data_IF_125199083048
#
_entry.id   IF_125199083048
#
_cell.length_a   1.000
_cell.length_b   1.000
_cell.length_c   1.000
_cell.angle_alpha   90.00
_cell.angle_beta   90.00
_cell.angle_gamma   90.00
#
_symmetry.space_group_name_H-M   'P 1'
#
loop_
_entity.id
_entity.type
_entity.pdbx_description
1 polymer ?
#
# COMPACT_ATOMS: atom_id res chain seq x y z
N UNK A 1 18.98 15.14 -7.21
CA UNK A 1 17.33 15.83 -7.25
C UNK A 1 16.49 15.24 -8.79
N UNK A 2 16.87 14.69 -9.49
CA UNK A 2 16.12 14.29 -10.72
C UNK A 2 15.55 12.90 -10.64
N UNK A 3 16.56 12.40 -9.89
CA UNK A 3 16.33 11.01 -9.86
C UNK A 3 15.67 10.80 -8.90
N UNK A 4 14.90 11.54 -8.27
CA UNK A 4 14.24 11.01 -6.75
C UNK A 4 12.86 11.16 -7.06
N UNK A 5 12.53 12.64 -8.09
CA UNK A 5 10.97 13.28 -9.16
C UNK A 5 10.14 12.03 -9.63
N UNK A 6 11.68 11.08 -10.51
CA UNK A 6 10.73 10.19 -11.71
C UNK A 6 11.02 9.04 -10.71
N UNK A 7 11.28 8.87 -9.47
CA UNK A 7 11.07 7.45 -8.60
C UNK A 7 9.89 7.56 -7.78
N UNK A 8 9.44 8.88 -7.57
CA UNK A 8 8.22 9.44 -7.31
C UNK A 8 7.23 9.24 -8.03
N UNK A 9 7.44 9.52 -9.20
CA UNK A 9 5.76 9.63 -10.44
C UNK A 9 6.00 8.18 -10.58
N UNK A 10 6.71 7.21 -10.61
CA UNK A 10 6.49 5.64 -11.02
C UNK A 10 6.23 5.23 -9.66
N UNK A 11 6.26 5.56 -8.36
CA UNK A 11 5.30 4.71 -7.21
C UNK A 11 4.12 5.23 -6.88
N UNK A 12 3.87 6.84 -7.51
CA UNK A 12 2.47 7.41 -7.53
C UNK A 12 1.80 6.42 -8.10
N UNK A 13 2.19 6.12 -9.59
CA UNK A 13 1.52 5.56 -10.89
C UNK A 13 1.32 3.94 -10.37
N UNK A 14 2.08 3.62 -9.50
CA UNK A 14 1.83 2.11 -9.13
C UNK A 14 1.46 2.18 -8.18
N UNK A 15 0.94 3.25 -6.89
CA UNK A 15 0.35 3.17 -5.83
C UNK A 15 -1.35 3.38 -6.58
N UNK A 16 -1.65 3.96 -7.43
CA UNK A 16 -2.91 3.98 -7.79
C UNK A 16 -3.34 2.89 -8.49
N UNK A 17 -2.59 1.83 -8.81
CA UNK A 17 -3.44 0.82 -9.28
C UNK A 17 -3.70 -0.23 -8.23
N UNK A 18 -3.56 -0.01 -7.03
CA UNK A 18 -4.14 -0.72 -5.78
C UNK A 18 -5.37 -0.03 -5.34
N UNK A 19 -6.17 -0.66 -4.79
CA UNK A 19 -7.63 -0.17 -4.00
C UNK A 19 -7.18 -0.35 -2.87
N UNK A 20 -6.90 -1.80 -1.98
CA UNK A 20 -6.73 -2.47 -0.96
C UNK A 20 -5.22 -2.22 -0.27
N UNK A 21 -5.12 -1.74 0.75
CA UNK A 21 -3.74 -2.22 1.49
C UNK A 21 -4.22 -2.87 2.48
N UNK A 22 -2.52 -3.30 3.11
CA UNK A 22 -2.36 -4.50 4.44
C UNK A 22 -1.74 -3.01 5.81
N UNK A 23 -2.29 -2.73 6.13
CA UNK A 23 -2.13 -1.60 7.28
C UNK A 23 -1.88 -2.25 8.44
N UNK A 24 -0.44 -2.23 8.70
CA UNK A 24 -0.10 -2.58 9.96
C UNK A 24 0.34 -1.69 11.02
N UNK A 25 -0.01 -1.52 11.98
CA UNK A 25 0.41 -1.12 13.32
C UNK A 25 0.79 -1.96 14.29
N UNK A 26 1.18 -1.13 15.53
CA UNK A 26 2.22 -1.70 16.49
C UNK A 26 1.05 -1.83 17.61
N UNK A 27 0.82 -2.57 18.31
CA UNK A 27 0.06 -3.25 19.53
C UNK A 27 0.67 -2.49 20.62
N UNK A 28 0.04 -2.23 22.10
CA UNK A 28 0.87 -1.79 23.19
C UNK A 28 1.70 -2.97 23.95
N UNK A 29 1.58 -4.52 23.91
CA UNK A 29 2.23 -5.13 23.98
C UNK A 29 3.67 -4.86 22.89
N UNK A 30 3.86 -4.43 21.92
CA UNK A 30 5.55 -4.82 20.77
C UNK A 30 4.57 -5.71 19.59
N UNK A 31 3.70 -6.34 19.99
CA UNK A 31 3.31 -6.68 18.24
C UNK A 31 2.69 -6.08 17.88
N UNK A 32 2.67 -6.99 16.10
CA UNK A 32 2.41 -6.15 14.97
C UNK A 32 0.76 -6.68 14.66
N UNK A 33 -0.14 -5.69 14.18
CA UNK A 33 -1.73 -6.30 14.27
C UNK A 33 -1.75 -5.62 12.68
N UNK A 34 -2.07 -6.69 11.15
CA UNK A 34 -2.19 -6.46 10.12
C UNK A 34 -3.68 -6.73 9.88
N UNK A 35 -4.13 -5.12 9.52
CA UNK A 35 -5.64 -5.59 8.41
C UNK A 35 -5.57 -5.37 7.26
N UNK A 36 -6.75 -5.40 6.37
CA UNK A 36 -7.13 -4.94 4.94
C UNK A 36 -7.76 -3.94 5.43
N UNK A 37 -7.28 -2.61 4.54
CA UNK A 37 -7.88 -1.22 4.30
C UNK A 37 -8.15 -1.19 2.68
N UNK A 38 -9.30 -0.16 2.86
CA UNK A 38 -9.82 0.35 1.75
C UNK A 38 -8.96 1.55 1.32
N UNK A 39 -8.36 1.79 0.47
CA UNK A 39 -7.43 3.29 0.06
C UNK A 39 -8.73 4.31 -0.63
N UNK A 40 -8.77 5.17 0.07
CA UNK A 40 -10.04 6.54 -0.24
C UNK A 40 -9.17 7.39 -1.01
N UNK A 41 -8.40 7.34 -1.02
CA UNK A 41 -7.31 8.93 -1.42
C UNK A 41 -5.49 8.75 -1.71
N UNK A 42 -5.35 8.97 -2.68
CA UNK A 42 -3.92 9.07 -2.75
C UNK A 42 -3.17 10.54 -2.66
N UNK A 43 -2.01 10.80 -2.38
CA UNK A 43 -1.68 12.32 -2.47
C UNK A 43 -0.65 12.60 -3.14
N UNK A 44 0.21 13.21 -3.65
CA UNK A 44 0.90 13.58 -5.07
C UNK A 44 2.28 13.01 -4.52
N UNK A 45 2.61 12.95 -2.88
CA UNK A 45 3.45 12.86 -2.09
C UNK A 45 3.39 11.21 -1.70
N UNK A 46 2.74 10.77 -2.55
CA UNK A 46 2.89 8.96 -1.82
C UNK A 46 1.89 8.51 -0.87
N UNK A 47 1.19 9.73 -0.26
CA UNK A 47 0.47 9.63 1.18
C UNK A 47 -0.63 8.99 1.23
N UNK A 48 -1.00 7.98 2.05
CA UNK A 48 -2.40 7.34 1.49
C UNK A 48 -3.07 7.56 2.86
N UNK A 49 -4.75 7.94 2.36
CA UNK A 49 -5.53 7.91 3.16
C UNK A 49 -6.49 6.80 3.29
N UNK A 50 -6.93 6.42 4.33
CA UNK A 50 -7.73 5.28 4.70
C UNK A 50 -9.16 5.90 5.45
N UNK A 51 -10.44 5.59 4.95
CA UNK A 51 -11.75 6.04 6.03
C UNK A 51 -11.54 4.93 7.02
N UNK A 52 -12.15 5.09 7.96
CA UNK A 52 -12.33 4.00 9.25
C UNK A 52 -13.34 4.27 10.41
N UNK A 53 -13.29 3.67 11.64
CA UNK A 53 -14.61 4.50 12.89
C UNK A 53 -13.45 4.44 13.74
N UNK A 54 -13.73 5.58 14.57
CA UNK A 54 -12.82 5.87 15.31
C UNK A 54 -12.65 5.07 16.82
N UNK A 55 -13.98 4.53 16.94
CA UNK A 55 -14.12 3.37 17.78
C UNK A 55 -13.46 2.18 17.34
N UNK A 56 -12.63 2.50 16.53
CA UNK A 56 -11.49 0.99 15.90
C UNK A 56 -10.24 0.48 16.39
N UNK A 57 -9.90 -0.58 17.13
CA UNK A 57 -8.79 -0.55 17.85
C UNK A 57 -7.33 0.01 17.48
N UNK A 58 -7.31 -0.03 16.04
CA UNK A 58 -6.21 1.01 15.70
C UNK A 58 -6.18 2.12 15.80
N UNK A 59 -7.63 3.29 16.39
CA UNK A 59 -7.06 4.61 16.75
C UNK A 59 -6.05 4.52 18.22
N UNK A 60 -6.17 3.46 19.28
CA UNK A 60 -5.59 3.59 20.38
C UNK A 60 -3.75 3.00 19.49
N UNK A 61 -4.16 2.21 19.20
CA UNK A 61 -2.75 1.71 18.47
C UNK A 61 -1.65 3.05 17.57
N UNK A 62 -2.43 3.26 16.67
CA UNK A 62 -1.61 4.68 16.31
C UNK A 62 -1.41 6.08 17.22
N UNK A 63 -2.41 6.27 18.07
CA UNK A 63 -2.26 7.22 19.06
C UNK A 63 -1.12 6.64 19.84
N UNK A 64 -0.33 5.26 20.48
CA UNK A 64 0.45 4.96 21.01
C UNK A 64 1.84 4.68 20.18
N UNK A 65 1.68 4.21 19.02
CA UNK A 65 2.63 4.75 18.56
C UNK A 65 2.29 4.80 17.07
N UNK A 66 2.35 6.22 16.25
CA UNK A 66 2.43 6.82 15.01
C UNK A 66 2.97 5.69 13.95
N UNK A 67 4.16 5.15 13.93
CA UNK A 67 4.78 4.43 13.10
C UNK A 67 4.11 3.30 12.61
N UNK A 68 3.82 3.17 10.84
CA UNK A 68 3.20 1.77 10.20
C UNK A 68 3.84 1.41 8.85
N UNK A 69 3.21 0.36 8.57
CA UNK A 69 3.72 -0.20 7.71
C UNK A 69 2.71 -0.31 6.86
N UNK A 70 1.95 -0.03 5.57
CA UNK A 70 1.25 -0.20 4.31
C UNK A 70 1.80 -1.35 3.82
N UNK A 71 1.52 -2.43 3.32
CA UNK A 71 1.74 -3.17 1.75
C UNK A 71 0.74 -3.58 0.89
N UNK A 72 1.30 -3.17 -0.35
CA UNK A 72 0.15 -3.26 -1.19
C UNK A 72 0.26 -5.03 -2.17
N UNK A 73 -0.44 -5.33 -2.79
CA UNK A 73 -0.05 -6.46 -3.28
C UNK A 73 -1.48 -6.58 -4.54
N UNK A 74 -0.70 -6.92 -6.07
CA UNK A 74 -1.16 -6.89 -7.04
C UNK A 74 -0.79 -8.29 -7.48
N UNK A 75 -1.75 -9.32 -8.06
CA UNK A 75 -2.05 -10.36 -8.55
C UNK A 75 -0.27 -10.83 -9.13
N UNK A 76 0.66 -11.29 -8.71
CA UNK A 76 1.40 -11.96 -9.36
C UNK A 76 2.50 -10.55 -9.82
N UNK A 77 1.96 -9.42 -10.00
CA UNK A 77 2.81 -8.05 -10.88
C UNK A 77 3.77 -7.41 -9.94
N UNK A 78 2.98 -6.75 -9.33
CA UNK A 78 3.70 -5.89 -8.48
C UNK A 78 3.63 -6.12 -7.05
N UNK A 79 4.47 -5.51 -5.98
CA UNK A 79 4.29 -5.52 -4.47
C UNK A 79 5.39 -4.13 -3.86
N UNK A 80 4.64 -3.43 -3.00
CA UNK A 80 4.90 -2.17 -2.44
C UNK A 80 4.70 -2.24 -1.23
N UNK A 81 5.59 -2.02 -0.40
CA UNK A 81 5.77 -1.78 1.21
C UNK A 81 6.14 -0.09 1.60
N UNK A 82 5.39 0.34 2.18
CA UNK A 82 5.44 1.79 2.70
C UNK A 82 5.41 1.96 4.33
N UNK A 83 7.59 2.37 4.72
CA UNK A 83 7.67 2.91 6.26
C UNK A 83 6.77 3.87 6.31
N UNK A 84 6.21 4.29 7.08
CA UNK A 84 5.74 6.09 7.79
C UNK A 84 4.51 6.30 9.04
N UNK A 85 4.56 7.59 9.05
CA UNK A 85 3.56 7.66 10.07
C UNK A 85 2.27 7.83 9.39
N UNK A 86 1.24 7.47 10.35
CA UNK A 86 0.33 7.80 10.51
C UNK A 86 -0.27 8.89 11.70
N UNK A 87 -1.62 9.65 11.05
CA UNK A 87 -2.11 10.94 11.66
C UNK A 87 -3.40 10.47 11.62
N UNK A 88 -4.58 10.80 12.66
CA UNK A 88 -6.06 11.05 12.87
C UNK A 88 -6.70 12.03 12.50
N UNK A 89 -7.36 12.34 11.36
CA UNK A 89 -7.93 13.09 11.22
C UNK A 89 -9.89 13.41 10.93
N UNK A 90 -10.03 14.20 12.13
CA UNK A 90 -11.54 14.15 12.33
C UNK A 90 -12.17 15.22 11.40
N UNK A 91 -11.55 16.04 10.64
CA UNK A 91 -12.59 16.77 9.73
C UNK A 91 -13.41 16.52 8.68
N UNK A 92 -14.46 16.82 8.63
CA UNK A 92 -15.49 16.21 7.84
C UNK A 92 -15.59 16.63 6.74
N UNK A 93 -14.78 17.74 5.97
CA UNK A 93 -14.34 18.08 4.86
C UNK A 93 -13.58 17.42 3.80
N UNK A 94 -12.21 16.95 4.91
CA UNK A 94 -11.55 15.84 4.64
C UNK A 94 -12.69 14.10 4.19
N UNK A 95 -13.34 14.00 4.96
CA UNK A 95 -13.99 12.80 4.28
C UNK A 95 -14.78 12.70 3.16
N UNK A 96 -15.37 13.96 3.55
CA UNK A 96 -16.32 14.05 2.14
C UNK A 96 -15.37 14.24 0.95
N UNK A 97 -14.39 14.77 0.96
CA UNK A 97 -13.50 14.99 -0.49
C UNK A 97 -12.94 13.49 -1.03
N UNK A 98 -13.10 12.54 0.21
CA UNK A 98 -12.37 10.81 -0.57
C UNK A 98 -13.64 10.12 -0.54
N UNK A 99 -14.66 10.51 -0.09
CA UNK A 99 -15.54 9.86 0.04
C UNK A 99 -16.19 9.22 -0.99
N UNK A 100 -16.58 7.43 -1.52
CA UNK A 100 -17.27 7.20 -2.80
C UNK A 100 -18.22 6.10 -2.22
N UNK A 101 -19.05 6.16 -2.91
CA UNK A 101 -20.31 5.40 -2.49
C UNK A 101 -20.07 3.65 -2.20
N UNK A 102 -19.23 3.41 -3.01
CA UNK A 102 -18.57 1.94 -2.39
C UNK A 102 -18.30 1.48 -0.81
N UNK A 103 -17.75 2.35 -0.18
CA UNK A 103 -18.11 2.82 1.01
C UNK A 103 -18.98 2.40 1.87
N UNK A 104 -20.20 2.62 1.20
CA UNK A 104 -21.27 2.47 1.95
C UNK A 104 -21.43 0.52 2.03
N UNK A 105 -20.75 -0.14 1.69
CA UNK A 105 -20.38 -1.56 2.13
C UNK A 105 -19.71 -1.89 3.80
N UNK A 106 -19.34 -0.73 3.94
CA UNK A 106 -18.55 -1.32 5.29
C UNK A 106 -19.08 0.30 6.55
N UNK A 107 -19.74 1.21 5.89
CA UNK A 107 -20.53 2.50 6.51
C UNK A 107 -21.47 2.59 6.12
N UNK A 108 -22.67 1.96 6.62
CA UNK A 108 -23.80 1.50 5.68
C UNK A 108 -24.38 3.41 6.09
N UNK A 109 -24.33 3.60 7.23
CA UNK A 109 -24.55 5.29 7.72
C UNK A 109 -24.37 6.21 6.64
N UNK A 110 -23.25 5.74 5.78
CA UNK A 110 -22.97 6.97 4.52
C UNK A 110 -21.88 7.86 5.79
N UNK A 111 -21.56 8.86 4.41
CA UNK A 111 -20.68 9.92 5.27
C UNK A 111 -21.36 10.70 5.99
N UNK A 112 -21.96 10.75 6.38
CA UNK A 112 -23.16 11.39 7.38
C UNK A 112 -22.92 10.92 8.77
N UNK A 113 -21.98 9.70 8.88
CA UNK A 113 -21.68 9.28 10.34
C UNK A 113 -20.61 9.46 11.14
N UNK A 114 -20.76 10.25 12.29
CA UNK A 114 -20.31 10.86 13.03
C UNK A 114 -18.36 10.25 13.93
N UNK A 115 -18.90 9.08 13.46
CA UNK A 115 -17.72 8.24 13.75
C UNK A 115 -17.07 8.00 12.58
N UNK A 116 -17.09 8.47 11.57
CA UNK A 116 -15.67 8.20 10.28
C UNK A 116 -14.75 9.25 11.09
N UNK A 117 -13.48 8.60 10.21
CA UNK A 117 -12.39 9.56 10.62
C UNK A 117 -11.23 9.18 9.65
N UNK A 118 -10.23 9.81 9.08
CA UNK A 118 -9.07 9.63 8.51
C UNK A 118 -8.15 8.84 9.18
N UNK A 119 -7.55 8.01 8.60
CA UNK A 119 -6.31 8.01 9.21
C UNK A 119 -5.64 8.28 7.86
N UNK A 120 -4.35 9.30 7.85
CA UNK A 120 -3.34 9.98 6.64
C UNK A 120 -2.08 8.97 7.42
N UNK A 121 -1.34 8.03 5.97
CA UNK A 121 -0.74 7.91 6.42
C UNK A 121 0.76 8.55 5.34
N UNK A 122 1.72 9.27 6.03
CA UNK A 122 2.93 10.10 5.33
C UNK A 122 4.01 9.10 5.14
N UNK A 123 4.40 8.91 4.21
CA UNK A 123 5.56 7.99 4.03
C UNK A 123 6.89 8.41 3.94
N UNK A 124 7.96 7.58 4.41
CA UNK A 124 9.17 8.02 4.97
C UNK A 124 9.85 7.07 4.14
N UNK A 125 9.56 5.45 3.70
CA UNK A 125 10.32 5.16 2.88
C UNK A 125 9.46 4.19 2.01
N UNK A 126 9.85 3.99 0.73
CA UNK A 126 8.46 3.40 0.02
C UNK A 126 9.50 2.34 -0.88
N UNK A 127 9.40 1.61 -0.67
CA UNK A 127 9.87 0.26 -1.35
C UNK A 127 8.92 -0.75 -2.37
N UNK A 128 9.46 -1.06 -3.40
CA UNK A 128 8.52 -1.09 -4.62
C UNK A 128 9.10 -2.90 -5.32
N UNK A 129 8.69 -3.55 -5.50
CA UNK A 129 9.06 -4.68 -6.77
C UNK A 129 7.89 -5.45 -7.90
N UNK A 130 8.68 -5.39 -9.09
CA UNK A 130 7.60 -4.96 -10.58
C UNK A 130 7.99 -6.49 -10.59
N UNK A 131 7.65 -6.98 -11.43
CA UNK A 131 7.90 -8.12 -12.17
C UNK A 131 7.54 -7.91 -13.73
N UNK A 132 8.01 -7.64 -14.27
CA UNK A 132 8.32 -7.09 -15.96
C UNK A 132 7.51 -8.04 -17.04
N UNK A 133 7.77 -9.61 -16.37
CA UNK A 133 7.58 -10.78 -16.83
C UNK A 133 7.32 -11.71 -16.65
N UNK A 134 5.75 -12.03 -16.53
CA UNK A 134 5.16 -13.00 -16.17
C UNK A 134 4.00 -13.01 -17.49
N UNK A 135 4.89 -13.68 -18.37
CA UNK A 135 3.79 -14.51 -19.57
C UNK A 135 4.20 -15.98 -18.94
N UNK A 136 3.24 -16.27 -18.18
CA UNK A 136 3.52 -18.00 -17.41
C UNK A 136 3.41 -18.74 -18.67
N UNK A 137 3.36 -18.39 -19.78
CA UNK A 137 3.88 -19.33 -20.79
C UNK A 137 5.23 -19.28 -21.65
N UNK A 138 6.02 -18.26 -21.25
CA UNK A 138 7.56 -18.69 -21.03
C UNK A 138 8.10 -18.76 -20.10
N UNK A 139 8.10 -19.05 -18.55
CA UNK A 139 8.30 -19.74 -17.65
C UNK A 139 8.29 -21.28 -17.57
N UNK A 140 7.25 -21.61 -18.33
CA UNK A 140 6.73 -22.99 -18.60
C UNK A 140 7.91 -23.57 -19.85
N UNK A 141 8.18 -22.74 -20.74
CA UNK A 141 8.67 -22.96 -21.73
C UNK A 141 10.19 -23.28 -21.52
N UNK A 142 10.17 -22.59 -20.81
CA UNK A 142 12.15 -21.46 -20.81
C UNK A 142 12.20 -22.97 -19.36
N UNK A 143 11.63 -23.59 -18.26
CA UNK A 143 11.85 -24.87 -17.58
C UNK A 143 11.95 -25.82 -18.09
N UNK A 144 10.58 -25.77 -19.24
CA UNK A 144 10.96 -27.17 -20.17
C UNK A 144 12.05 -27.28 -20.92
N UNK A 145 12.74 -26.11 -21.46
CA UNK A 145 13.98 -26.17 -22.23
C UNK A 145 14.94 -26.27 -21.30
N UNK A 146 15.06 -25.91 -20.50
CA UNK A 146 16.14 -25.83 -19.30
C UNK A 146 16.70 -27.69 -18.82
N UNK A 147 15.66 -27.94 -18.39
CA UNK A 147 15.45 -29.42 -17.88
C UNK A 147 15.94 -30.51 -19.06
N UNK A 148 15.35 -30.06 -20.44
CA UNK A 148 16.12 -31.09 -21.73
C UNK A 148 17.47 -30.35 -21.88
N UNK A 149 18.01 -29.69 -21.17
CA UNK A 149 19.16 -29.11 -21.94
C UNK A 149 20.26 -29.13 -20.89
N UNK A 150 19.39 -29.63 -19.67
CA UNK A 150 20.84 -30.02 -18.37
C UNK A 150 21.65 -28.73 -17.67
N UNK A 151 20.61 -27.15 -18.60
CA UNK A 151 21.44 -26.31 -17.95
C UNK A 151 20.52 -25.76 -16.97
N UNK A 152 21.27 -25.11 -15.61
CA UNK A 152 20.95 -24.71 -14.54
C UNK A 152 20.60 -23.31 -15.43
N UNK A 153 18.78 -22.97 -15.17
CA UNK A 153 18.11 -21.89 -15.71
C UNK A 153 18.93 -20.24 -14.70
N UNK A 154 19.52 -19.83 -14.93
CA UNK A 154 19.58 -18.28 -14.69
C UNK A 154 18.66 -17.44 -15.09
N UNK A 155 17.30 -17.98 -14.18
CA UNK A 155 16.30 -16.98 -14.25
C UNK A 155 16.58 -15.42 -13.87
N UNK A 156 17.65 -15.27 -14.39
CA UNK A 156 17.72 -13.38 -14.33
C UNK A 156 16.05 -12.58 -14.63
N UNK A 157 15.25 -13.18 -14.18
CA UNK A 157 14.23 -12.51 -14.09
C UNK A 157 14.50 -11.13 -13.82
N UNK A 158 14.27 -9.60 -14.39
CA UNK A 158 14.46 -8.42 -14.11
C UNK A 158 12.78 -8.20 -13.38
N UNK A 159 12.99 -8.55 -11.75
CA UNK A 159 11.83 -7.55 -11.20
C UNK A 159 12.74 -6.49 -10.71
N UNK A 160 12.27 -5.17 -11.05
CA UNK A 160 12.07 -4.05 -11.47
C UNK A 160 12.15 -3.94 -9.98
N UNK A 161 13.29 -3.50 -9.06
CA UNK A 161 13.55 -3.08 -7.29
C UNK A 161 13.27 -1.60 -7.19
N UNK A 162 13.15 -1.07 -6.72
CA UNK A 162 13.26 0.44 -6.00
C UNK A 162 13.16 0.28 -4.36
N UNK A 163 13.56 1.32 -4.14
CA UNK A 163 13.87 2.48 -3.19
C UNK A 163 14.11 3.91 -3.03
N UNK A 164 12.81 4.40 -2.25
CA UNK A 164 12.47 5.37 -2.39
C UNK A 164 12.48 6.31 -0.52
N UNK A 165 13.43 7.02 -0.54
CA UNK A 165 13.47 7.57 0.96
C UNK A 165 13.11 8.98 1.25
N UNK A 166 12.11 9.21 1.72
CA UNK A 166 11.32 11.05 2.32
C UNK A 166 11.67 11.18 2.85
N UNK A 167 12.74 12.34 3.21
CA UNK A 167 13.04 12.95 4.03
C UNK A 167 12.51 14.23 4.64
#
# INVERSE_FOLDING_TARGET
METNSVQLEKVHALLGEYSTAMLITYQGDGTLHARPMAIADLSVGCGLRFITNDESPKMQEIQTNSHVYVVCQKEHSSYLSIAGAASVVHEREGIEAVWDDSFLVWFPKGKEDPHLVLITVTPQRIEYWENHEMNRVSHLWEAARSYVNGERTRTQSEVGHGVVTLG
#
